data_IF_913352123563
#
_entry.id   IF_913352123563
#
_cell.length_a   1.000
_cell.length_b   1.000
_cell.length_c   1.000
_cell.angle_alpha   90.00
_cell.angle_beta   90.00
_cell.angle_gamma   90.00
#
_symmetry.space_group_name_H-M   'P 1'
#
loop_
_entity.id
_entity.type
_entity.pdbx_description
1 polymer ?
#
# COMPACT_ATOMS: atom_id res chain seq x y z
N UNK A 1 38.60 17.11 -11.95
CA UNK A 1 37.51 18.11 -12.60
C UNK A 1 36.88 17.77 -14.30
N UNK A 2 36.59 16.57 -13.89
CA UNK A 2 36.31 15.71 -15.60
C UNK A 2 35.44 14.49 -15.87
N UNK A 3 34.46 14.97 -14.73
CA UNK A 3 33.61 13.48 -14.52
C UNK A 3 32.48 13.92 -14.35
N UNK A 4 32.10 14.99 -15.07
CA UNK A 4 31.07 15.58 -15.01
C UNK A 4 30.03 16.27 -16.23
N UNK A 5 31.18 16.11 -17.66
CA UNK A 5 30.58 16.42 -19.06
C UNK A 5 29.81 14.87 -19.71
N UNK A 6 30.44 13.80 -19.19
CA UNK A 6 29.50 12.44 -19.94
C UNK A 6 28.28 12.93 -19.41
N UNK A 7 28.00 12.68 -18.50
CA UNK A 7 26.38 13.09 -18.23
C UNK A 7 25.44 13.59 -18.62
N UNK A 8 25.70 14.84 -19.51
CA UNK A 8 24.63 15.64 -19.49
C UNK A 8 24.69 15.11 -21.32
N UNK A 9 25.80 14.67 -22.33
CA UNK A 9 25.67 14.23 -23.20
C UNK A 9 24.52 13.12 -23.68
N UNK A 10 24.51 12.23 -22.78
CA UNK A 10 24.30 10.71 -22.53
C UNK A 10 22.21 11.41 -22.39
N UNK A 11 21.80 12.36 -21.55
CA UNK A 11 20.44 12.88 -21.76
C UNK A 11 20.26 13.41 -22.57
N UNK A 12 20.88 14.69 -23.60
CA UNK A 12 20.68 15.01 -24.60
C UNK A 12 20.64 13.88 -25.86
N UNK A 13 20.83 13.13 -26.14
CA UNK A 13 20.95 11.76 -27.17
C UNK A 13 19.45 11.33 -26.63
N UNK A 14 19.21 10.86 -25.78
CA UNK A 14 18.03 10.02 -24.66
C UNK A 14 16.76 10.42 -25.60
N UNK A 15 17.14 12.37 -25.78
CA UNK A 15 15.62 13.50 -25.86
C UNK A 15 15.44 13.29 -27.16
N UNK A 16 16.42 12.75 -28.05
CA UNK A 16 16.29 12.82 -29.45
C UNK A 16 15.39 11.45 -29.70
N UNK A 17 15.73 10.53 -29.22
CA UNK A 17 15.06 9.16 -29.58
C UNK A 17 13.66 9.23 -29.25
N UNK A 18 13.37 9.74 -28.20
CA UNK A 18 11.59 9.94 -27.65
C UNK A 18 11.18 10.53 -28.50
N UNK A 19 11.73 12.08 -29.26
CA UNK A 19 11.21 12.65 -30.09
C UNK A 19 10.77 12.47 -31.62
N UNK A 20 11.53 11.15 -31.78
CA UNK A 20 11.52 10.70 -33.57
C UNK A 20 10.13 9.68 -33.52
N UNK A 21 10.01 8.77 -32.06
CA UNK A 21 8.78 8.00 -31.95
C UNK A 21 7.58 8.34 -32.24
N UNK A 22 7.44 9.51 -31.36
CA UNK A 22 6.01 10.57 -31.32
C UNK A 22 5.43 11.02 -32.79
N UNK A 23 6.31 10.93 -33.50
CA UNK A 23 6.13 11.82 -35.04
C UNK A 23 5.52 10.44 -36.26
N UNK A 24 5.96 8.88 -35.98
CA UNK A 24 5.94 8.09 -36.68
C UNK A 24 3.87 7.30 -36.33
N UNK A 25 3.51 7.29 -35.01
CA UNK A 25 2.37 7.21 -34.70
C UNK A 25 1.25 8.01 -35.56
N UNK A 26 0.98 9.06 -35.61
CA UNK A 26 -0.01 9.72 -35.97
C UNK A 26 -0.73 10.09 -37.33
N UNK A 27 -0.37 9.27 -37.74
CA UNK A 27 -0.39 9.38 -39.55
C UNK A 27 -1.19 8.05 -39.83
N UNK A 28 -1.96 8.00 -39.33
CA UNK A 28 -3.21 6.70 -39.66
C UNK A 28 -4.41 6.57 -39.48
N UNK A 29 -5.72 7.61 -40.65
CA UNK A 29 -6.98 6.91 -40.03
C UNK A 29 -8.04 8.12 -39.46
N UNK A 30 -7.61 9.27 -40.86
CA UNK A 30 -8.99 9.89 -41.36
C UNK A 30 -9.63 10.10 -42.55
N UNK A 31 -10.36 9.70 -42.57
CA UNK A 31 -11.28 10.21 -43.64
C UNK A 31 -12.56 9.44 -44.23
N UNK A 32 -13.60 9.96 -43.90
CA UNK A 32 -15.05 9.94 -44.56
C UNK A 32 -16.16 9.28 -43.78
N UNK A 33 -17.36 9.40 -44.31
CA UNK A 33 -18.25 10.30 -44.19
C UNK A 33 -19.54 10.40 -43.60
N UNK A 34 -20.04 11.45 -43.29
CA UNK A 34 -21.40 12.03 -43.83
C UNK A 34 -22.94 10.47 -44.05
N UNK A 35 -23.79 10.47 -43.60
CA UNK A 35 -24.82 11.69 -43.42
C UNK A 35 -25.81 11.03 -42.77
N UNK A 36 -27.01 12.10 -41.85
CA UNK A 36 -28.19 12.18 -41.85
C UNK A 36 -29.10 11.43 -40.72
N UNK A 37 -29.71 11.99 -40.05
CA UNK A 37 -30.63 11.17 -38.50
C UNK A 37 -32.81 11.44 -39.76
N UNK A 38 -33.30 10.90 -38.74
CA UNK A 38 -33.79 10.14 -37.68
C UNK A 38 -34.83 9.55 -37.76
N UNK A 39 -35.13 8.26 -36.13
CA UNK A 39 -36.02 7.96 -36.05
C UNK A 39 -37.27 7.34 -37.07
N UNK A 40 -37.56 5.74 -36.87
CA UNK A 40 -38.71 5.25 -37.05
C UNK A 40 -39.25 3.68 -36.77
N UNK A 41 -39.92 3.43 -35.91
CA UNK A 41 -40.70 1.98 -35.62
C UNK A 41 -39.52 1.04 -35.09
N UNK A 42 -40.03 0.09 -33.99
CA UNK A 42 -40.57 -0.53 -33.44
C UNK A 42 -42.16 -1.25 -34.47
N UNK A 43 -41.48 -2.34 -35.07
CA UNK A 43 -41.85 -3.52 -36.06
C UNK A 43 -41.17 -4.10 -36.36
N UNK A 44 -41.45 -5.35 -36.81
CA UNK A 44 -40.51 -6.31 -37.14
C UNK A 44 -40.11 -7.35 -36.30
N UNK A 45 -40.65 -7.96 -35.05
CA UNK A 45 -40.58 -9.03 -34.65
C UNK A 45 -41.11 -9.74 -35.96
N UNK A 46 -40.80 -10.95 -36.24
CA UNK A 46 -40.52 -12.17 -37.50
C UNK A 46 -40.62 -11.53 -38.68
N UNK A 47 -38.93 -12.33 -38.61
CA UNK A 47 -38.51 -12.67 -39.81
C UNK A 47 -37.62 -14.00 -39.17
N UNK A 48 -37.87 -14.86 -39.51
CA UNK A 48 -37.95 -16.67 -39.79
C UNK A 48 -36.04 -16.89 -39.07
N UNK A 49 -36.19 -18.35 -38.60
CA UNK A 49 -36.76 -18.93 -38.20
C UNK A 49 -37.23 -19.68 -39.37
N UNK A 50 -35.75 -20.13 -40.06
CA UNK A 50 -35.76 -21.80 -40.96
C UNK A 50 -34.32 -21.89 -41.19
N UNK A 51 -33.95 -22.81 -40.96
CA UNK A 51 -32.56 -23.71 -41.52
C UNK A 51 -31.50 -23.90 -40.60
N UNK A 52 -31.12 -24.13 -39.93
CA UNK A 52 -30.49 -25.46 -39.00
C UNK A 52 -30.44 -26.39 -38.68
N UNK A 53 -30.77 -27.73 -39.94
CA UNK A 53 -30.95 -29.17 -39.01
C UNK A 53 -29.88 -29.97 -38.66
N UNK A 54 -28.84 -29.25 -37.63
CA UNK A 54 -27.53 -30.60 -36.95
C UNK A 54 -27.54 -29.94 -35.99
N UNK A 55 -28.33 -30.55 -34.85
CA UNK A 55 -28.41 -30.81 -33.54
C UNK A 55 -28.93 -32.20 -33.47
N UNK A 56 -27.62 -33.25 -33.55
CA UNK A 56 -27.22 -34.70 -33.24
C UNK A 56 -28.39 -35.26 -31.80
N UNK A 57 -29.32 -36.25 -32.25
CA UNK A 57 -29.91 -37.00 -31.22
C UNK A 57 -29.13 -37.00 -29.94
N UNK A 58 -27.71 -37.02 -29.74
CA UNK A 58 -26.98 -36.97 -28.67
C UNK A 58 -27.14 -35.49 -27.24
N UNK A 59 -28.05 -35.18 -27.71
CA UNK A 59 -28.38 -33.27 -27.18
C UNK A 59 -29.41 -33.94 -26.36
N UNK A 60 -30.79 -34.70 -27.37
CA UNK A 60 -31.72 -35.04 -26.59
C UNK A 60 -31.71 -35.62 -25.21
N UNK A 61 -30.43 -36.55 -25.98
CA UNK A 61 -30.35 -38.03 -24.94
C UNK A 61 -29.96 -37.32 -23.67
N UNK A 62 -28.95 -36.52 -23.23
CA UNK A 62 -28.50 -36.12 -22.23
C UNK A 62 -29.48 -35.25 -21.06
N UNK A 63 -30.64 -34.34 -22.13
CA UNK A 63 -31.47 -34.17 -21.35
C UNK A 63 -32.74 -34.48 -20.55
N UNK A 64 -32.49 -35.72 -21.12
CA UNK A 64 -33.60 -36.67 -20.47
C UNK A 64 -32.86 -37.71 -19.12
N UNK A 65 -31.40 -37.44 -18.97
CA UNK A 65 -30.63 -38.17 -18.17
C UNK A 65 -30.15 -37.43 -16.73
N UNK A 66 -30.62 -35.93 -16.71
CA UNK A 66 -30.70 -35.18 -16.00
C UNK A 66 -31.55 -36.27 -14.39
N UNK A 67 -31.43 -36.61 -13.65
CA UNK A 67 -31.94 -36.84 -12.49
C UNK A 67 -31.93 -35.38 -11.76
N UNK A 68 -32.95 -35.25 -10.98
CA UNK A 68 -33.15 -33.93 -9.83
C UNK A 68 -32.35 -34.05 -9.28
N UNK A 69 -31.44 -33.37 -9.41
CA UNK A 69 -30.22 -33.24 -7.84
C UNK A 69 -30.56 -31.82 -6.93
N UNK A 70 -31.72 -31.46 -7.23
CA UNK A 70 -32.55 -30.47 -6.83
C UNK A 70 -32.88 -30.38 -5.38
N UNK A 71 -33.23 -31.71 -4.60
CA UNK A 71 -33.75 -32.19 -3.57
C UNK A 71 -33.17 -32.45 -2.58
N UNK A 72 -32.10 -33.32 -2.51
CA UNK A 72 -30.71 -33.79 -1.32
C UNK A 72 -30.14 -32.87 -0.86
N UNK A 73 -29.69 -31.92 -1.47
CA UNK A 73 -28.31 -30.85 -1.62
C UNK A 73 -29.46 -29.31 -0.45
N UNK A 74 -30.50 -28.93 -0.88
CA UNK A 74 -31.46 -28.22 -0.40
C UNK A 74 -32.17 -28.71 1.15
N UNK A 75 -32.03 -29.59 1.57
CA UNK A 75 -32.28 -30.62 2.71
C UNK A 75 -30.74 -30.49 3.93
N UNK A 76 -30.04 -30.78 3.16
CA UNK A 76 -28.30 -30.91 3.91
C UNK A 76 -28.10 -29.35 4.10
N UNK A 77 -28.54 -28.46 3.13
CA UNK A 77 -28.34 -27.30 3.80
C UNK A 77 -28.80 -26.78 4.71
N UNK A 78 -30.24 -27.20 5.02
CA UNK A 78 -30.80 -26.75 6.18
C UNK A 78 -30.83 -26.76 7.50
N UNK A 79 -29.53 -27.68 7.78
CA UNK A 79 -29.21 -28.04 9.35
C UNK A 79 -28.19 -27.73 9.74
N UNK A 80 -27.52 -26.85 8.92
CA UNK A 80 -26.27 -26.27 9.67
C UNK A 80 -26.81 -25.06 10.54
N UNK A 81 -27.04 -25.25 12.11
CA UNK A 81 -27.23 -24.43 13.21
C UNK A 81 -26.42 -23.23 13.14
N UNK A 82 -26.71 -21.84 12.96
CA UNK A 82 -26.60 -21.14 13.03
C UNK A 82 -24.99 -20.91 13.79
N UNK A 83 -23.87 -21.13 13.55
CA UNK A 83 -23.05 -21.28 14.12
C UNK A 83 -22.14 -20.04 14.66
N UNK A 84 -22.62 -19.63 15.96
CA UNK A 84 -22.27 -18.14 16.71
C UNK A 84 -21.30 -17.56 15.93
N UNK A 85 -21.88 -16.02 15.55
CA UNK A 85 -21.17 -15.33 14.73
C UNK A 85 -19.48 -15.42 15.59
N UNK A 86 -18.79 -16.03 14.60
CA UNK A 86 -17.34 -16.13 15.19
C UNK A 86 -16.69 -14.93 15.59
N UNK A 87 -16.26 -14.77 16.76
CA UNK A 87 -15.66 -13.73 17.57
C UNK A 87 -14.56 -12.82 16.59
N UNK A 88 -14.51 -11.11 16.63
CA UNK A 88 -13.75 -10.76 15.98
C UNK A 88 -12.49 -11.46 15.66
N UNK A 89 -11.80 -11.80 16.78
CA UNK A 89 -10.45 -12.44 16.73
C UNK A 89 -10.50 -13.68 15.38
N UNK A 90 -11.17 -14.23 15.81
CA UNK A 90 -11.04 -15.80 14.75
C UNK A 90 -11.61 -15.27 13.89
N UNK A 91 -12.54 -14.46 13.10
CA UNK A 91 -12.36 -13.64 11.81
C UNK A 91 -11.44 -13.38 11.31
N UNK A 92 -10.71 -12.52 12.27
CA UNK A 92 -9.51 -11.95 11.41
C UNK A 92 -8.15 -13.12 11.29
N UNK A 93 -8.49 -13.78 12.13
CA UNK A 93 -7.33 -15.53 11.26
C UNK A 93 -7.86 -15.83 10.90
N UNK A 94 -8.85 -16.38 10.61
CA UNK A 94 -9.65 -16.94 9.43
C UNK A 94 -8.94 -16.21 8.46
N UNK A 95 -9.34 -14.99 8.49
CA UNK A 95 -8.70 -13.79 7.01
C UNK A 95 -7.28 -13.95 6.74
N UNK A 96 -6.26 -13.95 7.85
CA UNK A 96 -5.19 -14.35 7.55
C UNK A 96 -4.59 -15.40 7.12
N UNK A 97 -5.02 -16.54 7.47
CA UNK A 97 -4.73 -17.90 6.87
C UNK A 97 -5.13 -17.94 5.36
N UNK A 98 -6.33 -17.40 4.80
CA UNK A 98 -6.24 -16.81 3.34
C UNK A 98 -5.41 -16.02 2.80
N UNK A 99 -4.04 -15.35 3.43
CA UNK A 99 -3.41 -14.39 2.73
C UNK A 99 -2.15 -15.47 2.25
N UNK A 100 -2.19 -14.97 0.79
CA UNK A 100 -1.31 -15.77 -0.46
C UNK A 100 0.61 -15.92 0.68
N UNK A 101 1.07 -17.24 0.34
CA UNK A 101 2.09 -17.36 0.69
C UNK A 101 3.16 -16.34 0.56
N UNK A 102 3.28 -15.99 -0.37
CA UNK A 102 4.38 -14.99 -1.08
C UNK A 102 4.25 -13.51 -0.62
N UNK A 103 3.25 -12.44 -0.34
CA UNK A 103 2.46 -11.88 0.45
C UNK A 103 3.02 -11.61 1.83
N UNK A 104 2.36 -12.88 2.25
CA UNK A 104 2.70 -12.90 3.87
C UNK A 104 4.07 -13.09 3.88
N UNK A 105 4.92 -13.97 3.41
CA UNK A 105 6.32 -14.10 3.82
C UNK A 105 7.03 -12.16 3.43
N UNK A 106 6.91 -11.89 2.50
CA UNK A 106 7.30 -11.00 1.70
C UNK A 106 7.02 -9.32 3.09
N UNK A 107 5.70 -9.77 3.78
CA UNK A 107 5.30 -8.43 4.63
C UNK A 107 5.76 -9.13 5.73
N UNK A 108 6.06 -9.74 5.99
CA UNK A 108 6.66 -10.06 7.61
C UNK A 108 7.95 -10.17 7.48
N UNK A 109 9.15 -10.54 6.77
CA UNK A 109 10.37 -10.06 6.56
C UNK A 109 10.13 -8.84 6.41
N UNK A 110 9.88 -7.65 5.42
CA UNK A 110 9.63 -6.23 5.48
C UNK A 110 9.18 -5.25 6.99
N UNK A 111 9.02 -6.47 8.07
CA UNK A 111 8.67 -5.87 9.39
C UNK A 111 10.18 -5.75 10.40
N UNK A 112 11.05 -6.74 9.91
CA UNK A 112 12.45 -7.48 10.64
C UNK A 112 13.17 -6.10 10.56
N UNK A 113 13.27 -4.91 9.81
CA UNK A 113 14.13 -3.61 10.18
C UNK A 113 13.64 -2.66 10.52
N UNK A 114 12.27 -2.85 10.92
CA UNK A 114 11.31 -1.92 12.00
C UNK A 114 11.73 -2.15 13.47
N UNK A 115 11.64 -3.56 13.67
CA UNK A 115 12.60 -4.15 15.26
C UNK A 115 13.81 -3.89 15.29
N UNK A 116 14.77 -4.37 13.97
CA UNK A 116 16.43 -4.74 14.53
C UNK A 116 17.10 -3.65 14.49
N UNK A 117 16.47 -2.04 13.68
CA UNK A 117 17.19 -1.05 13.42
C UNK A 117 16.48 -0.24 14.67
N UNK A 118 15.55 -0.74 15.71
CA UNK A 118 15.30 0.37 16.27
C UNK A 118 16.86 0.62 17.75
N UNK A 119 17.00 1.97 18.12
CA UNK A 119 18.01 1.49 18.63
C UNK A 119 18.41 0.71 20.06
N UNK A 120 17.32 0.51 20.73
CA UNK A 120 17.08 -0.07 21.61
C UNK A 120 18.02 -1.56 21.27
N UNK A 121 17.46 -2.06 20.10
CA UNK A 121 17.60 -4.00 19.57
C UNK A 121 18.69 -3.62 19.13
N UNK A 122 19.04 -2.74 18.45
CA UNK A 122 20.31 -2.70 17.45
C UNK A 122 21.64 -2.56 18.14
N UNK A 123 21.46 -1.76 19.10
CA UNK A 123 22.92 -1.99 20.04
C UNK A 123 23.83 -3.51 20.42
N UNK A 124 22.56 -4.38 21.01
CA UNK A 124 22.56 -6.13 20.85
C UNK A 124 22.97 -6.96 19.70
N UNK A 125 23.09 -5.71 18.41
CA UNK A 125 23.69 -6.68 16.88
C UNK A 125 24.50 -6.38 16.69
N UNK A 126 25.35 -5.90 17.44
CA UNK A 126 26.97 -6.03 17.18
C UNK A 126 28.01 -6.64 16.79
N UNK A 127 27.06 -7.57 16.54
CA UNK A 127 28.14 -9.52 16.16
C UNK A 127 27.56 -9.59 14.49
N UNK A 128 26.26 -8.84 14.29
CA UNK A 128 25.58 -9.14 12.97
C UNK A 128 25.96 -7.77 12.12
N UNK A 129 25.63 -7.01 12.61
CA UNK A 129 25.48 -5.21 11.47
C UNK A 129 26.89 -4.63 12.14
N UNK A 130 27.43 -4.30 10.54
CA UNK A 130 28.98 -3.88 10.68
C UNK A 130 28.17 -2.03 11.74
N UNK A 131 29.11 -1.54 12.05
CA UNK A 131 29.55 -0.61 13.47
C UNK A 131 28.49 0.43 12.40
N UNK A 132 29.14 1.08 11.18
CA UNK A 132 28.37 2.29 10.91
C UNK A 132 26.48 1.75 10.58
N UNK A 133 26.32 0.56 10.43
CA UNK A 133 24.76 0.55 10.59
C UNK A 133 24.55 1.01 11.71
N UNK A 134 24.73 0.43 13.07
CA UNK A 134 24.65 0.34 14.64
C UNK A 134 25.04 1.58 14.45
N UNK A 135 25.61 2.67 14.42
CA UNK A 135 26.11 4.10 14.85
C UNK A 135 25.00 4.95 14.26
N UNK A 136 24.45 4.62 12.58
CA UNK A 136 22.73 5.44 12.10
C UNK A 136 21.79 4.67 12.24
N UNK A 137 21.61 3.85 13.00
CA UNK A 137 20.82 2.69 12.88
C UNK A 137 19.18 3.44 13.31
N UNK A 138 18.89 4.26 14.22
CA UNK A 138 17.82 5.20 14.21
C UNK A 138 17.32 5.74 13.00
N UNK A 139 18.27 6.68 11.66
CA UNK A 139 18.08 7.09 10.53
C UNK A 139 18.08 6.04 9.65
N UNK A 140 18.54 5.24 9.57
CA UNK A 140 18.36 3.91 8.56
C UNK A 140 17.10 4.05 8.71
N UNK A 141 16.44 3.29 9.90
CA UNK A 141 15.29 3.10 10.10
C UNK A 141 13.93 4.24 9.86
N UNK A 142 14.15 5.26 10.12
CA UNK A 142 13.69 6.59 9.65
C UNK A 142 13.32 6.41 8.62
N UNK A 143 14.55 6.67 7.30
CA UNK A 143 14.26 6.62 5.96
C UNK A 143 13.64 4.71 5.77
N UNK A 144 13.66 4.29 6.23
CA UNK A 144 12.68 2.71 6.01
C UNK A 144 11.39 2.29 5.93
N UNK A 145 10.93 3.34 6.99
CA UNK A 145 9.74 3.74 7.58
C UNK A 145 9.05 4.85 6.03
N UNK A 146 10.01 5.88 6.03
CA UNK A 146 9.76 6.82 5.06
C UNK A 146 9.11 6.48 3.92
N UNK A 147 10.46 5.21 3.27
CA UNK A 147 10.37 4.15 1.85
C UNK A 147 8.69 3.36 1.85
N UNK A 148 8.91 2.91 3.06
CA UNK A 148 7.67 2.30 3.41
C UNK A 148 6.15 2.83 3.26
N UNK A 149 5.97 3.83 3.85
CA UNK A 149 4.85 4.56 3.78
C UNK A 149 4.42 5.30 2.64
N UNK A 150 5.84 5.45 1.62
CA UNK A 150 5.35 6.09 0.36
C UNK A 150 4.93 4.31 -0.67
N UNK A 151 5.28 3.29 -0.26
CA UNK A 151 5.37 1.71 -0.87
C UNK A 151 3.28 1.88 -0.58
N UNK A 152 2.58 2.29 0.68
CA UNK A 152 2.29 1.71 1.07
C UNK A 152 0.62 2.49 0.47
N UNK A 153 0.90 4.16 -0.32
CA UNK A 153 0.46 4.46 -1.40
C UNK A 153 0.45 4.03 -2.64
N UNK A 154 1.45 3.37 -3.15
CA UNK A 154 1.30 2.96 -4.79
C UNK A 154 0.09 1.66 -4.61
N UNK A 155 -0.44 0.86 -3.82
CA UNK A 155 -1.34 -0.16 -3.61
C UNK A 155 -2.36 0.28 -3.96
N UNK A 156 -3.00 1.82 -3.93
CA UNK A 156 -4.08 2.67 -4.78
C UNK A 156 -4.47 2.87 -5.86
N UNK A 157 -2.67 2.93 -6.50
CA UNK A 157 -2.67 2.85 -7.97
C UNK A 157 -3.05 1.89 -8.49
N UNK A 158 -2.67 1.08 -8.36
CA UNK A 158 -2.01 -0.44 -8.46
C UNK A 158 -3.52 -0.89 -8.56
N UNK A 159 -4.62 -1.05 -7.36
CA UNK A 159 -5.96 -1.03 -7.54
C UNK A 159 -6.84 -0.51 -8.81
N UNK A 160 -6.86 0.96 -8.65
CA UNK A 160 -7.45 1.57 -9.70
C UNK A 160 -6.90 1.38 -11.12
N UNK A 161 -5.55 0.85 -11.08
CA UNK A 161 -5.38 0.17 -12.66
C UNK A 161 -5.99 -1.28 -12.75
N UNK A 162 -6.05 -1.95 -11.67
CA UNK A 162 -6.81 -3.24 -11.60
C UNK A 162 -8.23 -3.44 -12.29
N UNK A 163 -8.91 -2.79 -11.90
CA UNK A 163 -10.07 -2.29 -12.23
C UNK A 163 -10.26 -1.90 -13.62
N UNK A 164 -10.65 -3.62 -13.74
CA UNK A 164 -10.62 -3.45 -15.74
C UNK A 164 -12.10 -3.65 -16.82
N UNK A 165 -12.75 -2.56 -15.61
CA UNK A 165 -13.81 -1.93 -16.53
C UNK A 165 -13.12 -0.28 -16.27
N UNK A 166 -13.20 0.37 -17.36
CA UNK A 166 -12.72 1.74 -17.54
C UNK A 166 -13.53 2.44 -16.73
N UNK A 167 -13.76 4.15 -17.22
CA UNK A 167 -14.67 4.82 -16.78
C UNK A 167 -16.06 4.60 -17.14
N UNK A 168 -16.64 3.78 -17.36
CA UNK A 168 -17.95 2.99 -17.88
C UNK A 168 -18.91 3.37 -16.97
N UNK A 169 -18.88 4.01 -15.52
CA UNK A 169 -19.59 5.20 -15.30
C UNK A 169 -18.99 6.28 -14.46
N UNK A 170 -19.51 7.41 -14.31
CA UNK A 170 -19.07 8.78 -13.41
C UNK A 170 -18.51 8.62 -11.90
N UNK A 171 -19.60 7.42 -11.46
CA UNK A 171 -18.83 6.76 -10.15
C UNK A 171 -17.83 5.69 -10.01
N UNK A 172 -17.75 5.03 -11.26
CA UNK A 172 -16.38 4.60 -11.18
C UNK A 172 -15.10 5.33 -11.54
N UNK A 173 -15.31 6.27 -12.13
CA UNK A 173 -14.44 7.37 -12.76
C UNK A 173 -14.16 7.97 -10.99
N UNK A 174 -14.94 8.82 -10.90
CA UNK A 174 -14.51 9.26 -9.22
C UNK A 174 -13.46 8.28 -7.87
N UNK A 175 -14.39 6.83 -7.91
CA UNK A 175 -13.44 5.85 -7.18
C UNK A 175 -12.03 6.08 -7.84
N UNK A 176 -12.05 5.63 -8.95
CA UNK A 176 -10.54 5.57 -9.81
C UNK A 176 -9.64 7.11 -9.27
N UNK A 177 -10.42 8.07 -9.59
CA UNK A 177 -9.65 9.17 -9.12
C UNK A 177 -9.27 9.75 -7.56
N UNK A 178 -10.14 9.34 -7.12
CA UNK A 178 -9.61 9.47 -5.48
C UNK A 178 -9.09 8.53 -5.16
N UNK A 179 -8.65 7.22 -5.64
CA UNK A 179 -7.69 5.89 -5.82
C UNK A 179 -6.16 6.56 -5.86
N UNK A 180 -6.22 7.53 -6.85
CA UNK A 180 -4.90 7.87 -7.55
C UNK A 180 -4.48 8.81 -6.61
N UNK A 181 -5.04 9.96 -6.13
CA UNK A 181 -4.82 11.04 -5.23
C UNK A 181 -4.41 10.55 -4.37
N UNK A 182 -5.19 9.48 -2.88
CA UNK A 182 -4.74 8.71 -1.95
C UNK A 182 -3.41 7.84 -2.33
N UNK A 183 -3.24 7.66 -3.21
CA UNK A 183 -1.63 7.12 -3.36
C UNK A 183 -0.61 7.71 -3.08
N UNK A 184 -0.80 9.18 -3.78
CA UNK A 184 0.17 10.21 -3.63
C UNK A 184 0.52 10.78 -2.42
N UNK A 185 -0.54 11.21 -1.02
CA UNK A 185 -0.66 11.52 -0.42
C UNK A 185 0.27 10.67 0.86
N UNK A 186 0.72 9.52 0.98
CA UNK A 186 1.22 9.06 1.92
C UNK A 186 2.79 9.24 1.23
N UNK A 187 3.27 9.20 0.10
CA UNK A 187 4.72 9.75 0.09
C UNK A 187 5.03 11.40 -0.06
N UNK A 188 4.03 12.33 0.09
CA UNK A 188 3.94 13.40 0.08
C UNK A 188 4.27 13.83 1.19
N UNK A 189 3.47 13.03 2.14
CA UNK A 189 3.46 13.37 3.58
C UNK A 189 4.34 12.93 4.32
N UNK A 190 5.32 11.49 3.80
CA UNK A 190 6.97 10.70 4.24
C UNK A 190 7.86 11.23 4.17
N UNK A 191 7.85 12.61 2.81
CA UNK A 191 9.16 13.01 2.46
C UNK A 191 9.89 14.11 3.29
N UNK A 192 9.23 14.75 3.61
CA UNK A 192 9.67 16.11 4.83
C UNK A 192 10.10 14.74 5.91
N UNK A 193 9.57 14.06 6.15
CA UNK A 193 10.00 12.92 7.48
C UNK A 193 11.21 12.62 7.48
N UNK A 194 12.10 12.79 6.01
CA UNK A 194 12.93 11.85 5.53
C UNK A 194 14.44 13.49 5.73
N UNK A 195 14.20 14.62 6.03
CA UNK A 195 14.95 15.50 6.55
C UNK A 195 14.74 15.91 7.70
N UNK A 196 14.11 14.96 9.33
CA UNK A 196 13.90 15.27 10.16
C UNK A 196 14.67 14.23 10.95
N UNK A 197 15.50 14.82 12.35
CA UNK A 197 16.27 14.40 13.24
C UNK A 197 15.67 12.98 13.44
N UNK A 198 16.24 11.60 13.89
CA UNK A 198 15.55 10.60 14.23
C UNK A 198 14.41 10.33 15.29
N UNK A 199 14.58 11.31 16.23
CA UNK A 199 13.22 11.43 17.35
C UNK A 199 12.31 11.63 17.19
N UNK A 200 12.00 13.08 15.89
CA UNK A 200 10.79 13.42 15.91
C UNK A 200 10.21 12.90 14.56
N UNK A 201 11.46 12.49 13.52
CA UNK A 201 10.88 11.64 12.49
C UNK A 201 10.24 10.51 12.79
N UNK A 202 10.87 9.51 13.79
CA UNK A 202 10.07 8.21 14.06
C UNK A 202 8.64 8.43 14.99
N UNK A 203 8.39 9.66 15.60
CA UNK A 203 7.34 9.95 15.93
C UNK A 203 6.35 10.15 15.24
N UNK A 204 6.69 11.08 13.93
CA UNK A 204 5.58 11.62 12.80
C UNK A 204 5.57 9.81 12.28
N UNK A 205 6.17 9.14 11.64
CA UNK A 205 5.93 7.70 11.04
C UNK A 205 5.00 7.22 12.10
N UNK A 206 5.20 6.90 13.31
CA UNK A 206 4.65 6.06 14.41
C UNK A 206 3.11 6.43 14.22
N UNK A 207 2.61 7.90 14.24
CA UNK A 207 1.42 8.19 13.92
C UNK A 207 0.91 8.34 12.28
N UNK A 208 1.76 8.33 11.26
CA UNK A 208 1.86 8.23 10.33
C UNK A 208 1.56 6.84 9.47
N UNK A 209 1.84 5.41 9.48
CA UNK A 209 1.83 4.21 9.46
C UNK A 209 0.43 4.03 10.31
N UNK A 210 -0.11 4.05 11.28
CA UNK A 210 -1.85 4.07 11.88
C UNK A 210 -2.52 5.03 11.02
N UNK A 211 -2.15 6.02 10.10
CA UNK A 211 -3.46 6.90 10.00
C UNK A 211 -3.17 6.22 8.05
N UNK A 212 -2.31 5.42 7.97
CA UNK A 212 -2.11 5.15 6.51
C UNK A 212 -3.08 3.51 6.52
N UNK A 213 -2.94 3.18 7.74
CA UNK A 213 -4.07 1.69 8.11
C UNK A 213 -5.58 2.17 8.23
N UNK A 214 -6.28 3.41 8.68
CA UNK A 214 -7.04 3.94 8.90
C UNK A 214 -7.91 4.03 7.60
N UNK A 215 -6.69 4.43 6.71
CA UNK A 215 -7.15 5.11 5.17
C UNK A 215 -7.26 4.09 4.52
N UNK A 216 -6.87 3.14 4.59
CA UNK A 216 -6.74 1.50 4.16
C UNK A 216 -8.01 0.80 4.49
N UNK A 217 -8.25 1.18 5.59
CA UNK A 217 -9.79 0.54 6.27
C UNK A 217 -10.57 1.41 5.89
N UNK A 218 -10.55 2.17 5.83
CA UNK A 218 -11.88 3.12 5.18
C UNK A 218 -12.09 2.95 3.38
N UNK A 219 -10.99 2.17 2.48
CA UNK A 219 -10.82 1.85 1.58
C UNK A 219 -11.54 0.66 1.00
N UNK A 220 -11.73 -0.51 2.47
CA UNK A 220 -11.27 -1.87 2.16
C UNK A 220 -12.20 -2.56 1.57
N UNK A 221 -13.75 -2.28 1.12
CA UNK A 221 -14.68 -2.43 -0.25
C UNK A 221 -14.38 -2.01 -1.21
N UNK A 222 -13.11 -1.38 -1.92
CA UNK A 222 -13.20 -0.25 -3.08
C UNK A 222 -11.69 -1.38 -3.46
N UNK A 223 -12.24 -2.59 -4.00
CA UNK A 223 -10.95 -3.66 -4.67
C UNK A 223 -10.13 -3.77 -3.68
N UNK A 224 -9.88 -3.54 -2.56
CA UNK A 224 -9.01 -4.46 -2.00
C UNK A 224 -9.40 -5.50 -1.50
N UNK A 225 -8.19 -6.68 -1.49
CA UNK A 225 -8.96 -8.13 -1.35
C UNK A 225 -9.14 -8.24 0.54
N UNK A 226 -10.21 -8.80 0.21
CA UNK A 226 -10.27 -9.16 2.12
C UNK A 226 -9.08 -9.57 3.10
N UNK A 227 -8.27 -10.36 2.12
CA UNK A 227 -7.29 -10.92 3.66
C UNK A 227 -6.24 -9.82 3.79
N UNK A 228 -6.35 -8.57 2.98
CA UNK A 228 -5.24 -7.44 3.15
C UNK A 228 -5.22 -6.46 4.20
N UNK A 229 -6.41 -6.51 4.57
CA UNK A 229 -6.74 -5.89 6.47
C UNK A 229 -5.87 -6.75 7.47
N UNK A 230 -6.57 -8.05 6.91
CA UNK A 230 -5.69 -9.28 8.31
C UNK A 230 -4.43 -9.19 8.27
N UNK A 231 -3.72 -9.11 7.07
CA UNK A 231 -2.26 -8.82 6.81
C UNK A 231 -1.85 -7.82 7.42
N UNK A 232 -2.31 -6.35 7.06
CA UNK A 232 -1.86 -5.27 7.03
C UNK A 232 -1.85 -5.05 8.57
N UNK A 233 -2.59 -5.28 9.56
CA UNK A 233 -2.90 -5.06 11.06
C UNK A 233 -1.30 -5.56 11.76
N UNK A 234 -0.91 -6.98 11.49
CA UNK A 234 0.38 -7.12 12.69
C UNK A 234 1.71 -6.48 11.88
N UNK A 235 1.74 -5.95 10.68
CA UNK A 235 2.90 -5.21 9.97
C UNK A 235 2.91 -3.85 10.39
N UNK A 236 1.47 -3.22 10.43
CA UNK A 236 1.50 -1.81 10.90
C UNK A 236 1.32 -1.89 12.58
N UNK A 237 1.59 -2.79 13.55
CA UNK A 237 1.91 -3.08 14.72
C UNK A 237 2.95 -2.93 15.04
N UNK A 238 3.82 -4.02 14.15
CA UNK A 238 5.37 -4.10 14.64
C UNK A 238 6.16 -3.17 14.04
N UNK A 239 5.64 -2.65 12.99
CA UNK A 239 6.22 -0.84 12.16
C UNK A 239 6.00 0.36 13.44
N UNK A 240 4.60 0.43 13.57
CA UNK A 240 4.75 1.26 14.97
C UNK A 240 5.25 1.27 16.23
N UNK A 241 5.29 0.24 16.57
CA UNK A 241 5.96 0.07 18.12
C UNK A 241 7.48 0.06 17.44
N UNK A 242 8.38 -0.38 16.62
CA UNK A 242 9.71 -0.07 16.08
C UNK A 242 9.83 1.21 16.15
N UNK A 243 9.52 2.19 15.54
CA UNK A 243 9.03 3.40 15.81
C UNK A 243 8.84 4.24 17.25
N UNK A 244 8.07 3.44 17.87
CA UNK A 244 7.61 3.96 19.14
C UNK A 244 8.74 3.77 20.01
N UNK A 245 9.33 2.89 19.77
CA UNK A 245 11.10 2.25 20.53
C UNK A 245 12.26 3.70 20.81
N UNK A 246 12.13 3.93 18.91
CA UNK A 246 13.25 5.06 18.97
C UNK A 246 12.90 5.97 19.12
N UNK A 247 11.23 6.41 18.21
CA UNK A 247 10.94 8.14 19.71
C UNK A 247 11.10 7.83 20.79
N UNK A 248 10.36 6.86 22.40
CA UNK A 248 10.81 6.99 23.00
C UNK A 248 11.94 7.03 23.75
N UNK A 249 13.13 6.28 23.28
CA UNK A 249 14.94 6.07 23.26
C UNK A 249 15.30 8.12 23.26
N UNK A 250 14.94 8.55 22.32
CA UNK A 250 15.21 9.75 22.27
C UNK A 250 14.81 10.64 22.75
N UNK A 251 13.37 10.58 23.20
CA UNK A 251 13.25 11.92 24.21
C UNK A 251 13.42 11.37 25.53
N UNK A 252 14.06 10.12 26.19
CA UNK A 252 14.79 10.02 26.96
C UNK A 252 16.20 10.61 26.93
N UNK A 253 16.77 10.56 26.03
CA UNK A 253 18.49 11.44 26.12
C UNK A 253 18.39 12.87 26.07
N UNK A 254 16.96 13.11 25.09
CA UNK A 254 16.72 14.85 25.56
C UNK A 254 16.10 15.06 27.34
N UNK A 255 15.49 14.37 27.76
CA UNK A 255 15.60 14.50 29.36
C UNK A 255 16.87 14.63 29.82
N UNK A 256 17.51 13.88 29.72
CA UNK A 256 19.03 13.45 30.67
C UNK A 256 19.75 14.41 29.94
N UNK A 257 19.90 14.96 28.55
CA UNK A 257 21.04 15.89 28.50
C UNK A 257 20.26 17.09 28.81
N UNK A 258 18.79 17.59 29.58
CA UNK A 258 18.68 18.74 29.93
C UNK A 258 19.25 18.83 30.93
N UNK A 259 19.01 17.94 32.03
CA UNK A 259 18.99 17.64 33.76
C UNK A 259 20.55 17.98 33.61
N UNK A 260 21.74 17.07 32.88
CA UNK A 260 23.17 17.40 32.51
C UNK A 260 23.53 19.03 32.53
N UNK A 261 22.66 19.80 31.45
CA UNK A 261 22.95 20.87 31.49
C UNK A 261 22.27 21.74 32.75
N UNK A 262 21.21 21.85 33.45
CA UNK A 262 21.01 22.32 34.29
C UNK A 262 21.84 21.90 35.71
N UNK A 263 22.27 20.71 35.98
CA UNK A 263 23.27 20.83 37.04
C UNK A 263 24.93 21.06 36.71
N UNK A 264 24.96 20.87 35.37
CA UNK A 264 26.61 22.43 34.99
C UNK A 264 25.89 23.63 35.61
N UNK A 265 25.08 24.28 35.49
CA UNK A 265 25.13 25.13 35.30
C UNK A 265 24.66 25.77 36.88
N UNK A 266 23.87 24.90 37.83
CA UNK A 266 23.62 24.94 39.05
C UNK A 266 25.21 24.66 39.65
N UNK A 267 26.59 24.02 39.06
CA UNK A 267 27.50 23.87 39.57
C UNK A 267 28.92 24.80 39.34
N UNK A 268 28.52 25.44 38.04
CA UNK A 268 29.28 27.11 37.59
C UNK A 268 28.90 27.91 38.30
N UNK A 269 27.45 28.38 38.56
CA UNK A 269 27.15 29.45 39.31
C UNK A 269 27.34 29.39 41.02
N UNK A 270 27.61 28.43 41.61
CA UNK A 270 28.15 27.80 43.14
C UNK A 270 29.67 28.30 43.02
N UNK A 271 30.56 27.50 42.21
CA UNK A 271 31.96 27.79 41.82
C UNK A 271 32.05 29.50 42.06
N UNK A 272 31.10 30.27 41.24
CA UNK A 272 31.31 31.62 40.75
C UNK A 272 31.41 32.28 41.85
N UNK A 273 30.17 32.11 42.78
CA UNK A 273 29.96 32.68 44.10
C UNK A 273 31.03 32.54 45.09
N UNK A 274 31.51 30.93 45.29
CA UNK A 274 32.18 30.70 45.89
C UNK A 274 33.51 31.56 45.89
N UNK A 275 33.94 31.61 44.42
CA UNK A 275 35.26 32.65 44.03
C UNK A 275 35.11 34.15 44.45
N UNK A 276 33.99 34.91 44.41
CA UNK A 276 33.32 36.07 44.72
C UNK A 276 33.40 35.98 46.31
N UNK A 277 33.24 35.63 47.08
CA UNK A 277 32.94 35.78 48.69
C UNK A 277 34.91 35.61 48.78
N UNK A 278 35.49 35.39 48.81
CA UNK A 278 37.07 35.68 49.10
C UNK A 278 37.56 36.81 48.35
#
# INVERSE_FOLDING_TARGET
>A
MRVTLKGIELLAILGKQAAAQAAFGYQASGAAASSNLPQRGVLLQQHLWSARPWLSSSIRAFAASAKPVGAAQTAAQAAKKPAASPGSFSRWWQAFQQVPTVPKFLGLTGAIPFIALAPPVCKHLTSVLPAEVVDNCAMIQVCYGVTIVSFLGAVHWGVAMSSSLGMASAQAAQMANEAFIYSVLPSLAAWPVALMEPGAGSMVLAMLLPACYLADFARRNKGLPQWYMALRVPLTLAATFGMLLTATRHVHLEFDRAKQIADQAAASKAAADASAGK
#
